data_IF_920172471808
#
_entry.id   IF_920172471808
#
_cell.length_a   1.000
_cell.length_b   1.000
_cell.length_c   1.000
_cell.angle_alpha   90.00
_cell.angle_beta   90.00
_cell.angle_gamma   90.00
#
_symmetry.space_group_name_H-M   'P 1'
#
loop_
_entity.id
_entity.type
_entity.pdbx_description
1 polymer ?
#
# COMPACT_ATOMS: atom_id res chain seq x y z
N UNK A 1 8.45 -10.41 9.27
CA UNK A 1 7.14 -8.90 9.50
C UNK A 1 8.37 -8.07 9.92
N UNK A 2 7.97 -7.03 9.14
CA UNK A 2 8.55 -5.59 9.03
C UNK A 2 7.40 -4.70 9.66
N UNK A 3 7.64 -3.33 10.12
CA UNK A 3 6.73 -2.18 10.01
C UNK A 3 6.74 -1.24 9.40
N UNK A 4 5.61 -1.00 8.46
CA UNK A 4 5.34 0.31 8.01
C UNK A 4 6.23 1.80 8.57
N UNK A 5 6.92 2.72 8.73
CA UNK A 5 7.58 3.63 8.76
C UNK A 5 7.32 5.16 8.18
N UNK A 6 7.21 6.03 8.11
CA UNK A 6 7.47 7.01 7.37
C UNK A 6 8.10 7.72 6.57
N UNK A 7 8.08 7.67 5.47
CA UNK A 7 8.65 7.38 4.14
C UNK A 7 8.52 6.21 3.57
N UNK A 8 7.88 5.06 3.46
CA UNK A 8 8.13 4.14 2.97
C UNK A 8 6.60 4.14 1.88
N UNK A 9 7.15 4.10 0.83
CA UNK A 9 6.32 3.87 -0.44
C UNK A 9 5.62 2.78 -0.69
N UNK A 10 4.00 2.93 -0.96
CA UNK A 10 3.20 1.90 -1.04
C UNK A 10 3.26 1.94 -2.54
N UNK A 11 3.57 0.51 -3.61
CA UNK A 11 3.16 0.32 -4.18
C UNK A 11 2.02 -0.62 -5.12
N UNK A 12 1.71 -1.67 -4.36
CA UNK A 12 0.21 -2.10 -4.34
C UNK A 12 -0.62 -2.27 -3.18
N UNK A 13 -1.75 -2.33 -3.39
CA UNK A 13 -2.42 -3.25 -2.55
C UNK A 13 -3.51 -3.84 -2.69
N UNK A 14 -3.46 -5.21 -2.42
CA UNK A 14 -3.82 -6.25 -2.21
C UNK A 14 -3.51 -7.28 -3.46
N UNK A 15 -1.94 -6.60 -4.33
CA UNK A 15 -1.76 -6.81 -5.43
C UNK A 15 -2.41 -5.78 -6.98
N UNK A 16 -3.05 -4.81 -6.46
CA UNK A 16 -3.70 -4.02 -7.31
C UNK A 16 -2.55 -2.56 -7.61
N UNK A 17 -1.69 -2.64 -8.33
CA UNK A 17 -0.84 -1.56 -7.97
C UNK A 17 -1.09 -0.27 -8.29
N UNK A 18 -0.99 0.74 -7.39
CA UNK A 18 -1.07 2.36 -7.05
C UNK A 18 -0.66 3.60 -8.04
N UNK A 19 -0.08 2.54 -9.18
CA UNK A 19 0.59 3.46 -9.88
C UNK A 19 -0.36 4.40 -10.95
N UNK A 20 -0.36 5.63 -11.26
CA UNK A 20 -1.49 6.63 -11.95
C UNK A 20 -3.01 6.83 -11.08
N UNK A 21 -2.94 5.69 -10.07
CA UNK A 21 -3.92 5.73 -9.22
C UNK A 21 -4.42 7.34 -8.54
N UNK A 22 -5.43 7.55 -8.35
CA UNK A 22 -5.72 8.66 -7.05
C UNK A 22 -6.23 8.33 -6.12
N UNK A 23 -5.79 9.11 -5.54
CA UNK A 23 -5.35 8.87 -3.75
C UNK A 23 -7.09 8.03 -2.92
N UNK A 24 -8.10 8.98 -3.52
CA UNK A 24 -9.11 8.50 -3.32
C UNK A 24 -9.68 6.91 -3.52
N UNK A 25 -9.02 6.50 -4.99
CA UNK A 25 -9.39 4.97 -5.42
C UNK A 25 -8.56 4.11 -4.60
N UNK A 26 -7.09 4.44 -4.28
CA UNK A 26 -6.37 3.87 -3.14
C UNK A 26 -6.75 3.95 -1.75
N UNK A 27 -7.81 4.70 -1.23
CA UNK A 27 -8.34 4.67 -0.27
C UNK A 27 -9.51 4.10 -0.02
N UNK A 28 -10.55 4.10 -1.36
CA UNK A 28 -11.22 3.06 -1.53
C UNK A 28 -11.04 1.42 -1.23
N UNK A 29 -9.91 0.97 -1.68
CA UNK A 29 -9.42 -0.35 -1.83
C UNK A 29 -8.84 -0.45 -0.31
N UNK A 30 -8.41 0.03 0.43
CA UNK A 30 -7.67 0.10 1.64
C UNK A 30 -9.42 -0.40 2.87
N UNK A 31 -10.03 0.33 2.80
CA UNK A 31 -11.38 0.75 3.24
C UNK A 31 -12.17 -0.69 3.02
N UNK A 32 -12.29 -0.61 1.99
CA UNK A 32 -12.94 -2.30 1.14
C UNK A 32 -12.17 -3.55 1.87
N UNK A 33 -11.07 -3.48 2.03
CA UNK A 33 -10.49 -4.75 2.65
C UNK A 33 -10.75 -5.12 4.06
N UNK A 34 -11.24 -6.04 4.07
CA UNK A 34 -12.09 -7.01 5.61
C UNK A 34 -11.34 -7.58 6.58
N UNK A 35 -10.15 -8.36 6.15
CA UNK A 35 -9.49 -9.25 7.07
C UNK A 35 -8.46 -8.94 7.17
N UNK A 36 -7.70 -9.05 5.83
CA UNK A 36 -5.78 -9.45 5.56
C UNK A 36 -5.56 -7.86 4.36
N UNK A 37 -4.71 -7.13 4.37
CA UNK A 37 -4.46 -6.02 3.72
C UNK A 37 -3.08 -6.40 3.56
N UNK A 38 -2.93 -6.39 2.43
CA UNK A 38 -1.36 -6.98 1.55
C UNK A 38 -0.63 -5.74 0.94
N UNK A 39 0.83 -5.24 1.44
CA UNK A 39 0.82 -4.15 1.00
C UNK A 39 2.96 -4.31 0.00
N UNK A 40 2.59 -4.57 -1.10
CA UNK A 40 4.06 -4.12 -1.72
C UNK A 40 4.53 -2.86 -1.14
N UNK A 41 5.73 -2.61 -0.93
CA UNK A 41 6.50 -1.44 -0.12
C UNK A 41 7.65 -1.32 -0.96
N UNK A 42 8.21 0.00 -1.14
CA UNK A 42 9.30 0.08 -1.52
C UNK A 42 9.79 1.11 -0.16
N UNK A 43 11.48 0.51 0.28
CA UNK A 43 11.94 1.03 1.28
C UNK A 43 13.16 1.16 1.46
N UNK A 44 14.23 2.40 1.91
CA UNK A 44 15.50 2.55 1.67
C UNK A 44 16.04 1.28 2.78
N UNK A 45 17.16 0.51 2.29
CA UNK A 45 17.61 0.27 3.21
C UNK A 45 19.39 0.52 3.03
N UNK A 46 19.25 1.11 4.57
CA UNK A 46 20.11 2.05 5.53
C UNK A 46 21.98 0.71 5.39
#
# INVERSE_FOLDING_TARGET
>A
SGTLQLGDRILSINGQPLEGMLLEDARSLIKGTKQQLHLDIEFDVA
#
